data_IF_081953257541
#
_entry.id   IF_081953257541
#
_cell.length_a   1.000
_cell.length_b   1.000
_cell.length_c   1.000
_cell.angle_alpha   90.00
_cell.angle_beta   90.00
_cell.angle_gamma   90.00
#
_symmetry.space_group_name_H-M   'P 1'
#
loop_
_entity.id
_entity.type
_entity.pdbx_description
1 polymer ?
#
# COMPACT_ATOMS: atom_id res chain seq x y z
N UNK A 1 13.96 15.65 -0.01
CA UNK A 1 14.28 17.08 -0.42
C UNK A 1 14.79 17.95 0.29
N UNK A 2 16.20 18.36 -0.16
CA UNK A 2 16.61 19.30 0.93
C UNK A 2 15.91 20.39 1.30
N UNK A 3 15.54 20.47 2.66
CA UNK A 3 14.43 22.02 3.52
C UNK A 3 14.82 22.92 2.75
N UNK A 4 14.48 23.93 1.86
CA UNK A 4 14.22 25.08 1.33
C UNK A 4 13.90 26.09 2.81
N UNK A 5 15.10 26.89 3.06
CA UNK A 5 14.72 27.32 4.22
C UNK A 5 14.03 28.88 3.42
N UNK A 6 13.34 28.90 4.55
CA UNK A 6 12.06 30.33 4.41
C UNK A 6 13.05 31.77 3.90
N UNK A 7 12.81 32.75 3.26
CA UNK A 7 13.29 33.89 3.27
C UNK A 7 14.19 34.69 4.08
N UNK A 8 13.15 34.37 5.19
CA UNK A 8 12.86 35.06 6.48
C UNK A 8 14.54 34.53 7.54
N UNK A 9 14.39 32.97 7.27
CA UNK A 9 16.05 32.59 7.65
C UNK A 9 16.95 32.89 7.62
N UNK A 10 16.69 33.24 5.99
CA UNK A 10 18.03 33.49 5.62
C UNK A 10 18.91 34.63 5.67
N UNK A 11 17.53 35.70 5.67
CA UNK A 11 17.76 37.37 6.42
C UNK A 11 18.11 37.20 8.01
N UNK A 12 17.91 36.30 8.65
CA UNK A 12 18.56 36.48 9.92
C UNK A 12 19.33 35.67 9.89
N UNK A 13 20.10 34.85 9.07
CA UNK A 13 21.43 34.40 9.42
C UNK A 13 22.44 35.03 8.61
N UNK A 14 21.88 36.10 7.43
CA UNK A 14 22.54 36.87 7.02
C UNK A 14 23.19 38.17 8.26
N UNK A 15 21.92 38.55 8.52
CA UNK A 15 21.92 39.89 9.92
C UNK A 15 22.73 38.89 10.52
N UNK A 16 23.05 37.75 11.22
CA UNK A 16 23.94 37.49 12.31
C UNK A 16 25.82 36.86 11.62
N UNK A 17 25.23 36.94 10.43
CA UNK A 17 26.81 36.57 9.96
C UNK A 17 27.22 38.07 9.67
N UNK A 18 26.86 38.92 9.51
CA UNK A 18 27.49 40.61 9.48
C UNK A 18 27.59 41.19 10.44
N UNK A 19 26.85 41.22 11.51
CA UNK A 19 27.40 41.30 13.03
C UNK A 19 28.50 40.94 13.37
N UNK A 20 28.86 39.97 13.28
CA UNK A 20 30.02 38.95 14.11
C UNK A 20 29.20 38.52 15.14
N UNK A 21 28.04 38.86 15.71
CA UNK A 21 27.57 38.38 17.33
C UNK A 21 26.87 36.64 17.38
N UNK A 22 27.36 36.05 16.87
CA UNK A 22 26.84 34.78 16.52
C UNK A 22 26.85 34.22 18.43
N UNK A 23 25.63 34.31 19.09
CA UNK A 23 25.42 34.59 20.18
C UNK A 23 24.68 32.93 20.30
N UNK A 24 25.39 31.80 20.53
CA UNK A 24 24.21 30.43 20.64
C UNK A 24 22.86 30.76 21.09
N UNK A 25 22.92 31.58 22.06
CA UNK A 25 21.59 31.37 23.04
C UNK A 25 20.15 32.25 21.78
N UNK A 26 20.50 32.85 20.87
CA UNK A 26 19.45 33.54 19.86
C UNK A 26 19.31 33.10 18.59
N UNK A 27 19.87 31.90 18.26
CA UNK A 27 19.32 31.14 17.74
C UNK A 27 17.67 30.51 17.90
N UNK A 28 16.85 30.60 16.72
CA UNK A 28 15.32 30.54 17.48
C UNK A 28 15.49 29.01 17.69
N UNK A 29 15.25 28.67 19.12
CA UNK A 29 14.82 27.25 19.38
C UNK A 29 13.73 27.26 18.52
N UNK A 30 14.02 26.48 17.61
CA UNK A 30 12.92 25.72 16.91
C UNK A 30 11.79 25.53 18.05
N UNK A 31 10.82 26.27 18.02
CA UNK A 31 9.43 25.84 18.78
C UNK A 31 9.58 24.37 17.87
N UNK A 32 9.49 23.27 18.74
CA UNK A 32 8.76 22.32 18.74
C UNK A 32 7.52 22.00 17.71
N UNK A 33 7.01 22.90 16.71
CA UNK A 33 5.78 22.83 16.28
C UNK A 33 5.62 21.64 15.54
N UNK A 34 4.99 21.42 16.99
CA UNK A 34 4.23 19.90 16.74
C UNK A 34 4.08 19.50 15.29
N UNK A 35 4.88 18.77 14.74
CA UNK A 35 4.55 17.94 13.32
C UNK A 35 3.00 17.84 13.26
N UNK A 36 2.12 18.44 13.28
CA UNK A 36 0.70 18.71 12.66
C UNK A 36 1.04 17.79 11.39
N UNK A 37 0.41 16.42 11.51
CA UNK A 37 0.13 15.34 10.23
C UNK A 37 -1.37 16.59 10.09
N UNK A 38 -1.53 16.47 8.64
CA UNK A 38 -2.18 16.77 8.27
C UNK A 38 -3.39 15.38 8.10
N UNK A 39 -4.64 15.33 8.41
CA UNK A 39 -5.26 14.55 8.65
C UNK A 39 -6.36 14.64 7.56
N UNK A 40 -6.80 13.79 6.60
CA UNK A 40 -7.43 14.18 5.92
C UNK A 40 -8.84 13.34 5.50
N UNK A 41 -9.51 13.53 6.65
CA UNK A 41 -11.34 13.70 6.68
C UNK A 41 -11.79 12.63 6.18
N UNK A 42 -11.55 13.43 4.70
CA UNK A 42 -12.57 12.47 3.77
C UNK A 42 -11.76 11.03 3.31
N UNK A 43 -10.76 11.15 3.27
CA UNK A 43 -10.31 9.36 3.29
C UNK A 43 -9.79 8.66 5.19
N UNK A 44 -10.66 8.52 6.01
CA UNK A 44 -10.04 7.66 7.21
C UNK A 44 -9.22 6.32 6.94
N UNK A 45 -8.19 6.38 6.92
CA UNK A 45 -7.16 5.22 6.94
C UNK A 45 -7.92 4.37 8.46
N UNK A 46 -9.27 3.29 7.75
CA UNK A 46 -9.94 2.25 8.40
C UNK A 46 -8.68 1.64 9.19
N UNK A 47 -7.90 0.94 8.65
CA UNK A 47 -7.11 0.02 9.20
C UNK A 47 -5.16 0.94 9.64
N UNK A 48 -5.16 0.50 10.93
CA UNK A 48 -3.59 1.11 11.34
C UNK A 48 -2.67 -0.11 10.59
N UNK A 49 -1.30 0.48 10.36
CA UNK A 49 -0.07 -0.07 9.58
C UNK A 49 -0.37 -1.73 10.22
N UNK A 50 -0.40 -2.06 11.60
CA UNK A 50 -0.44 -3.02 12.18
C UNK A 50 -1.37 -3.92 11.88
N UNK A 51 -2.73 -3.54 11.44
CA UNK A 51 -3.74 -4.76 10.44
C UNK A 51 -3.30 -4.71 9.34
N UNK A 52 -2.75 -4.09 8.89
CA UNK A 52 -2.38 -3.81 6.98
C UNK A 52 -1.34 -4.77 6.93
N UNK A 53 0.23 -4.53 7.97
CA UNK A 53 1.01 -5.99 8.11
C UNK A 53 0.65 -7.30 8.34
N UNK A 54 -0.89 -7.52 9.39
CA UNK A 54 -1.15 -8.77 9.79
C UNK A 54 -2.08 -9.51 8.59
N UNK A 55 -2.69 -8.82 7.63
CA UNK A 55 -3.54 -8.97 6.56
C UNK A 55 -1.81 -9.50 5.76
N UNK A 56 -1.10 -8.92 5.47
CA UNK A 56 0.33 -9.42 4.38
C UNK A 56 1.00 -10.82 4.91
N UNK A 57 1.02 -10.99 6.37
CA UNK A 57 1.23 -12.45 6.77
C UNK A 57 0.37 -13.42 6.38
N UNK A 58 -1.24 -13.01 7.14
CA UNK A 58 -1.89 -13.58 6.33
C UNK A 58 -2.31 -14.27 4.97
N UNK A 59 -2.15 -13.32 3.83
CA UNK A 59 -1.69 -13.59 2.56
C UNK A 59 -0.85 -14.67 2.07
N UNK A 60 0.35 -14.00 2.73
CA UNK A 60 1.37 -14.94 2.35
C UNK A 60 1.63 -16.10 2.71
N UNK A 61 0.80 -16.27 3.73
CA UNK A 61 0.52 -17.95 4.30
C UNK A 61 -0.48 -18.62 2.84
N UNK A 62 -1.49 -17.63 2.43
CA UNK A 62 -2.27 -18.31 2.19
C UNK A 62 -1.85 -18.11 0.27
N UNK A 63 -0.93 -17.57 -0.07
CA UNK A 63 0.20 -17.60 -0.96
C UNK A 63 0.46 -18.62 -1.22
N UNK A 64 1.27 -19.20 -0.41
CA UNK A 64 2.16 -20.76 0.07
C UNK A 64 1.16 -21.71 -0.24
N UNK A 65 -0.25 -21.61 0.45
CA UNK A 65 -0.90 -22.65 0.22
C UNK A 65 -1.86 -22.85 -1.28
N UNK A 66 -2.32 -22.03 -1.71
CA UNK A 66 -2.80 -22.09 -2.97
C UNK A 66 -1.35 -22.09 -4.29
N UNK A 67 -0.32 -21.69 -3.77
CA UNK A 67 0.61 -22.57 -4.98
C UNK A 67 0.93 -23.66 -4.47
N UNK A 68 0.80 -24.12 -3.80
CA UNK A 68 0.66 -25.98 -3.44
C UNK A 68 -0.45 -26.62 -4.36
N UNK A 69 -1.38 -25.86 -4.00
CA UNK A 69 -2.64 -26.65 -4.04
C UNK A 69 -2.75 -26.47 -6.10
N UNK A 70 -2.50 -25.62 -6.65
CA UNK A 70 -2.86 -25.24 -7.65
C UNK A 70 -1.14 -26.22 -8.59
N UNK A 71 0.04 -26.39 -8.17
CA UNK A 71 0.85 -27.03 -8.60
C UNK A 71 0.54 -28.54 -8.51
N UNK A 72 -0.23 -28.98 -7.53
CA UNK A 72 -0.76 -30.26 -7.47
C UNK A 72 -1.83 -30.53 -8.22
N UNK A 73 -2.96 -30.00 -8.65
CA UNK A 73 -3.62 -29.53 -9.56
C UNK A 73 -3.17 -30.09 -10.68
N UNK A 74 -2.44 -29.01 -11.39
CA UNK A 74 -2.22 -28.38 -13.19
C UNK A 74 -0.87 -29.47 -13.08
N UNK A 75 -0.32 -30.13 -12.44
CA UNK A 75 1.13 -31.16 -12.60
C UNK A 75 2.00 -29.99 -13.11
N UNK A 76 2.46 -28.86 -12.96
CA UNK A 76 3.14 -27.79 -13.59
C UNK A 76 3.26 -26.66 -12.32
N UNK A 77 4.65 -26.85 -12.15
CA UNK A 77 5.17 -25.47 -11.07
C UNK A 77 4.26 -24.42 -10.98
N UNK A 78 3.47 -23.80 -10.06
CA UNK A 78 2.73 -22.59 -9.52
C UNK A 78 3.51 -21.56 -8.50
N UNK A 79 4.03 -20.32 -8.94
CA UNK A 79 4.28 -19.87 -7.48
C UNK A 79 3.69 -18.78 -7.40
N UNK A 80 2.93 -18.59 -6.64
CA UNK A 80 2.25 -17.09 -5.95
C UNK A 80 2.83 -16.57 -5.33
N UNK A 81 2.78 -15.08 -4.97
CA UNK A 81 3.33 -14.02 -4.08
C UNK A 81 2.60 -13.12 -4.23
N UNK A 82 2.49 -12.02 -3.02
CA UNK A 82 1.56 -11.09 -2.83
C UNK A 82 2.85 -9.84 -3.21
N UNK A 83 2.29 -9.44 -4.39
CA UNK A 83 2.85 -7.87 -4.58
C UNK A 83 2.86 -6.47 -3.45
N UNK A 84 1.55 -6.69 -3.34
CA UNK A 84 1.00 -5.15 -2.52
C UNK A 84 -0.19 -5.35 -2.02
N UNK A 85 -0.52 -4.93 -0.70
CA UNK A 85 -1.66 -4.74 0.16
C UNK A 85 -1.40 -3.35 0.38
N UNK A 86 -3.20 -2.55 -0.42
CA UNK A 86 -3.36 -1.16 -0.40
C UNK A 86 -4.62 -1.20 0.12
N UNK A 87 -4.99 0.06 0.67
CA UNK A 87 -6.77 0.41 1.13
C UNK A 87 -7.02 1.48 0.34
N UNK A 88 -7.99 0.99 -0.82
CA UNK A 88 -8.34 1.47 -1.64
C UNK A 88 -10.05 1.69 -1.91
N UNK A 89 -10.43 2.78 -2.31
CA UNK A 89 -12.36 2.99 -1.96
C UNK A 89 -12.71 1.89 -3.52
N UNK A 90 -13.57 1.61 -3.27
CA UNK A 90 -14.56 0.57 -4.02
C UNK A 90 -14.69 1.20 -5.59
N UNK A 91 -15.08 2.52 -5.73
CA UNK A 91 -14.93 3.11 -6.79
C UNK A 91 -13.46 3.13 -7.30
N UNK A 92 -12.69 3.48 -6.98
CA UNK A 92 -10.83 3.14 -7.53
C UNK A 92 -10.51 1.86 -7.90
N UNK A 93 -11.15 0.71 -7.08
CA UNK A 93 -10.57 -0.72 -7.35
C UNK A 93 -11.75 -0.50 -8.58
N UNK A 94 -13.05 -0.42 -8.84
CA UNK A 94 -13.68 -1.06 -10.31
C UNK A 94 -12.94 -0.65 -11.27
N UNK A 95 -12.40 0.80 -11.47
CA UNK A 95 -12.06 1.74 -12.31
C UNK A 95 -10.47 1.36 -12.69
N UNK A 96 -9.95 0.35 -11.74
CA UNK A 96 -8.44 -0.08 -12.09
C UNK A 96 -8.56 -1.54 -12.44
N UNK A 97 -10.16 -2.48 -12.50
CA UNK A 97 -10.09 -3.44 -13.19
C UNK A 97 -9.92 -3.10 -15.20
N UNK A 98 -8.91 -4.40 -15.73
CA UNK A 98 -9.16 -4.68 -16.68
C UNK A 98 -10.34 -5.20 -17.43
N UNK A 99 -10.96 -4.55 -18.71
CA UNK A 99 -12.40 -4.75 -19.17
C UNK A 99 -11.53 -5.59 -20.38
N UNK A 100 -11.46 -7.49 -20.59
CA UNK A 100 -12.60 -7.85 -20.14
C UNK A 100 -11.66 -8.48 -19.12
N UNK A 101 -12.04 -8.92 -17.90
CA UNK A 101 -11.88 -9.61 -16.23
C UNK A 101 -12.76 -11.10 -16.39
N UNK A 102 -12.30 -12.08 -15.27
CA UNK A 102 -13.01 -12.46 -14.53
C UNK A 102 -13.12 -12.06 -13.23
N UNK A 103 -14.23 -11.44 -12.36
CA UNK A 103 -14.49 -11.30 -11.38
C UNK A 103 -15.33 -12.40 -10.62
N UNK A 104 -14.92 -12.94 -9.46
CA UNK A 104 -15.66 -14.08 -8.23
C UNK A 104 -15.99 -13.53 -7.45
N UNK A 105 -17.13 -13.66 -6.84
CA UNK A 105 -17.74 -13.09 -5.52
C UNK A 105 -17.84 -14.42 -4.58
N UNK A 106 -17.12 -14.43 -3.33
CA UNK A 106 -17.76 -15.41 -2.69
C UNK A 106 -17.55 -14.85 -1.14
N UNK A 107 -18.46 -15.85 -0.11
CA UNK A 107 -18.73 -15.28 1.29
C UNK A 107 -17.58 -16.31 2.05
N UNK A 108 -17.05 -15.95 3.23
CA UNK A 108 -16.15 -16.34 4.19
C UNK A 108 -17.06 -16.77 5.12
N UNK A 109 -17.64 -17.75 5.87
CA UNK A 109 -17.84 -17.92 6.44
C UNK A 109 -17.03 -18.30 8.06
N UNK A 110 -17.17 -17.53 9.46
CA UNK A 110 -18.13 -16.89 9.72
C UNK A 110 -18.02 -14.79 9.54
N UNK A 111 -16.93 -15.13 8.82
CA UNK A 111 -16.76 -13.43 8.43
C UNK A 111 -18.30 -13.11 7.64
N UNK A 112 -18.38 -11.79 8.04
CA UNK A 112 -19.75 -10.79 7.46
C UNK A 112 -19.06 -10.22 6.39
N UNK A 113 -20.20 -10.39 5.18
CA UNK A 113 -19.76 -9.49 3.83
C UNK A 113 -19.15 -10.66 2.85
N UNK A 114 -19.53 -10.15 1.59
CA UNK A 114 -18.50 -10.39 0.14
C UNK A 114 -17.56 -10.25 0.00
N UNK A 115 -16.30 -10.86 -0.57
CA UNK A 115 -15.50 -11.36 -0.89
C UNK A 115 -15.05 -11.02 -2.56
N UNK A 116 -14.60 -10.28 -3.10
CA UNK A 116 -14.36 -10.17 -4.56
C UNK A 116 -13.07 -10.30 -5.28
N UNK A 117 -13.15 -11.32 -6.08
CA UNK A 117 -11.56 -11.49 -5.91
C UNK A 117 -11.63 -11.33 -7.93
N UNK A 118 -10.77 -10.75 -8.28
CA UNK A 118 -10.17 -10.64 -9.91
C UNK A 118 -9.21 -11.65 -10.20
N UNK A 119 -9.24 -11.90 -11.52
CA UNK A 119 -8.08 -12.92 -11.86
C UNK A 119 -8.43 -12.63 -13.52
N UNK A 120 -6.82 -12.11 -13.71
CA UNK A 120 -6.50 -11.54 -15.12
C UNK A 120 -7.10 -12.77 -15.92
N UNK A 121 -7.71 -12.98 -17.44
CA UNK A 121 -8.57 -14.03 -18.20
C UNK A 121 -6.70 -15.19 -18.86
N UNK A 122 -5.69 -14.50 -18.59
CA UNK A 122 -4.81 -15.10 -19.38
C UNK A 122 -4.22 -16.44 -18.23
N UNK A 123 -4.50 -15.63 -17.19
CA UNK A 123 -3.99 -16.49 -16.22
C UNK A 123 -5.15 -17.89 -16.27
N UNK A 124 -6.28 -17.86 -16.41
CA UNK A 124 -7.47 -18.71 -15.97
C UNK A 124 -7.03 -19.24 -17.41
N UNK A 125 -7.18 -18.84 -18.59
CA UNK A 125 -6.96 -19.91 -19.89
C UNK A 125 -5.95 -20.64 -19.79
N UNK A 126 -4.60 -20.30 -19.52
CA UNK A 126 -3.39 -20.94 -19.55
C UNK A 126 -3.82 -22.25 -18.70
N UNK A 127 -4.59 -22.34 -17.60
CA UNK A 127 -4.98 -22.89 -16.41
C UNK A 127 -5.80 -23.92 -16.72
N UNK A 128 -7.21 -23.78 -17.26
CA UNK A 128 -7.91 -24.35 -18.07
C UNK A 128 -7.39 -25.46 -19.14
N UNK A 129 -6.18 -24.75 -20.05
CA UNK A 129 -5.77 -25.50 -21.03
C UNK A 129 -5.20 -26.50 -20.47
N UNK A 130 -3.88 -26.32 -19.80
CA UNK A 130 -3.36 -27.63 -18.59
C UNK A 130 -4.17 -28.80 -18.38
N UNK A 131 -5.29 -27.96 -17.40
CA UNK A 131 -6.03 -29.00 -17.23
C UNK A 131 -7.51 -29.87 -18.06
N UNK A 132 -7.20 -29.48 -19.40
CA UNK A 132 -8.22 -30.09 -20.54
C UNK A 132 -7.28 -30.79 -21.09
N UNK A 133 -6.03 -31.03 -21.38
CA UNK A 133 -5.26 -31.38 -21.86
C UNK A 133 -3.95 -30.84 -22.80
N UNK A 134 -3.52 -30.06 -22.59
CA UNK A 134 -2.82 -28.59 -23.23
C UNK A 134 -2.98 -28.78 -24.91
#
# INVERSE_FOLDING_TARGET
MAEVLSQSEIDALLSALSSGDIHPDELPKEEEKQKVKLYDFRSPQKFSKEHLRTLELIHDNFARIISNYLTAQIRTNAKIKIESIEQITYEEFIHSIPNPTILTTFKMPPLNGSILFETNPSFVFQVNDILLGG
#
